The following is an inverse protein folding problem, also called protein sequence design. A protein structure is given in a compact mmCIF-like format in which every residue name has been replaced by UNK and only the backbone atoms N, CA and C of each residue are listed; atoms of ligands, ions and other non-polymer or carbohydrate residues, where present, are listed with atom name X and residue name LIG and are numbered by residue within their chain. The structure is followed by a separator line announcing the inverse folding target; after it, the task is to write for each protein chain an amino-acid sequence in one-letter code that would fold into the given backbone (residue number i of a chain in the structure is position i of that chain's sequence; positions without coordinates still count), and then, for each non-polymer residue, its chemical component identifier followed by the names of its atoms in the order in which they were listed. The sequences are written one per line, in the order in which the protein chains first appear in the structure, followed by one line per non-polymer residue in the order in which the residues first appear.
data_IF_570825566861
#
_entry.id   IF_570825566861
#
_cell.length_a   1.000
_cell.length_b   1.000
_cell.length_c   1.000
_cell.angle_alpha   90.00
_cell.angle_beta   90.00
_cell.angle_gamma   90.00
#
_symmetry.space_group_name_H-M   'P 1'
#
loop_
_entity.id
_entity.type
_entity.pdbx_description
1 polymer ?
#
# COMPACT_ATOMS: atom_id res chain seq x y z
N UNK A 1 40.47 -13.31 33.66
CA UNK A 1 41.08 -13.54 32.29
C UNK A 1 40.93 -15.33 31.64
N UNK A 2 40.73 -15.21 30.32
CA UNK A 2 39.64 -16.13 29.94
C UNK A 2 39.00 -17.08 30.67
N UNK A 3 37.41 -16.67 30.31
CA UNK A 3 36.58 -18.21 30.94
C UNK A 3 35.65 -18.38 30.05
N UNK A 4 35.54 -19.98 29.37
CA UNK A 4 34.99 -20.64 28.28
C UNK A 4 35.31 -20.09 26.45
N UNK A 5 36.82 -19.99 26.29
CA UNK A 5 37.45 -20.64 24.89
C UNK A 5 37.14 -19.76 23.85
N UNK A 6 36.81 -18.72 23.55
CA UNK A 6 36.25 -18.05 22.56
C UNK A 6 36.44 -16.77 22.32
N UNK A 7 36.96 -16.02 21.46
CA UNK A 7 37.75 -14.59 21.11
C UNK A 7 36.29 -14.05 21.13
N UNK A 8 36.83 -12.71 21.63
CA UNK A 8 35.75 -11.55 21.58
C UNK A 8 35.43 -10.50 19.97
N UNK A 9 35.39 -11.88 19.69
CA UNK A 9 35.62 -11.23 18.02
C UNK A 9 34.13 -12.31 17.50
N UNK A 10 33.27 -12.73 17.64
CA UNK A 10 31.96 -13.33 17.46
C UNK A 10 31.00 -12.46 18.07
N UNK A 11 30.88 -11.11 17.19
CA UNK A 11 29.89 -10.36 16.95
C UNK A 11 30.22 -9.55 15.72
N UNK A 12 29.94 -9.89 14.28
CA UNK A 12 28.48 -9.94 14.25
C UNK A 12 28.65 -11.15 12.91
N UNK A 13 27.63 -11.67 13.01
CA UNK A 13 26.93 -12.19 12.32
C UNK A 13 26.59 -11.80 10.95
N UNK A 14 26.69 -11.77 9.63
CA UNK A 14 26.29 -11.02 8.90
C UNK A 14 24.83 -11.22 8.12
N UNK A 15 24.14 -12.06 9.28
CA UNK A 15 22.55 -12.66 8.85
C UNK A 15 21.82 -11.61 9.37
N UNK A 16 22.53 -10.62 10.60
CA UNK A 16 22.11 -9.23 10.97
C UNK A 16 21.72 -8.33 9.95
N UNK A 17 20.82 -7.94 9.60
CA UNK A 17 20.02 -6.96 8.32
C UNK A 17 21.21 -6.59 7.04
N UNK A 18 21.16 -7.52 6.01
CA UNK A 18 20.96 -7.19 5.22
C UNK A 18 19.20 -6.59 4.82
N UNK A 19 19.19 -5.54 5.17
CA UNK A 19 18.18 -4.74 4.85
C UNK A 19 18.15 -4.51 3.92
N UNK A 20 18.47 -5.24 2.75
CA UNK A 20 18.72 -5.20 0.95
C UNK A 20 17.00 -4.52 1.04
N UNK A 21 17.20 -3.41 -0.08
CA UNK A 21 16.09 -2.65 -0.72
C UNK A 21 14.87 -3.72 -1.66
N UNK A 22 14.06 -3.80 -0.96
CA UNK A 22 13.08 -4.91 -1.30
C UNK A 22 13.20 -4.73 -2.44
N UNK A 23 13.57 -5.78 -3.36
CA UNK A 23 13.95 -5.65 -4.91
C UNK A 23 12.28 -6.60 -5.19
N UNK A 24 11.71 -5.59 -6.13
CA UNK A 24 10.53 -6.20 -6.94
C UNK A 24 10.51 -7.73 -7.34
N UNK A 25 10.07 -8.26 -6.65
CA UNK A 25 10.17 -9.61 -6.76
C UNK A 25 8.72 -10.27 -7.34
N UNK A 26 8.47 -11.28 -8.78
CA UNK A 26 7.71 -11.86 -9.57
C UNK A 26 7.28 -12.67 -8.89
N UNK A 27 7.92 -13.22 -7.61
CA UNK A 27 7.66 -15.02 -7.26
C UNK A 27 7.02 -14.91 -6.03
N UNK A 28 8.18 -13.64 -5.32
CA UNK A 28 7.61 -14.30 -3.86
C UNK A 28 7.37 -12.44 -3.26
N UNK A 29 6.20 -11.87 -2.24
CA UNK A 29 6.18 -11.02 -1.91
C UNK A 29 6.74 -10.40 -0.61
N UNK A 30 8.61 -9.36 -1.36
CA UNK A 30 9.14 -9.39 -0.66
C UNK A 30 8.80 -8.38 0.56
N UNK A 31 8.95 -8.31 1.66
CA UNK A 31 8.76 -7.22 2.71
C UNK A 31 7.55 -8.11 3.81
N UNK A 32 6.62 -8.79 3.28
CA UNK A 32 5.41 -8.65 3.89
C UNK A 32 5.61 -9.90 5.25
N UNK A 33 6.51 -11.11 5.45
CA UNK A 33 6.69 -11.28 6.59
C UNK A 33 7.32 -10.56 7.57
N UNK A 34 6.45 -10.40 9.00
CA UNK A 34 7.36 -9.55 10.04
C UNK A 34 7.76 -10.71 10.91
N UNK A 35 7.77 -11.49 10.94
CA UNK A 35 8.17 -12.88 11.76
C UNK A 35 9.26 -12.98 11.87
N UNK A 36 10.42 -13.03 12.78
CA UNK A 36 12.13 -13.36 12.76
C UNK A 36 12.03 -14.38 12.46
N UNK A 37 11.45 -15.54 12.29
CA UNK A 37 11.40 -16.94 12.07
C UNK A 37 10.35 -16.89 11.05
N UNK A 38 10.24 -16.51 9.72
CA UNK A 38 9.23 -17.40 8.86
C UNK A 38 10.10 -16.24 7.46
N UNK A 39 9.22 -16.91 6.40
CA UNK A 39 9.83 -16.42 5.15
C UNK A 39 8.46 -15.57 4.41
N UNK A 40 8.92 -15.13 3.51
CA UNK A 40 7.76 -14.50 2.85
C UNK A 40 7.29 -15.18 1.95
N UNK A 41 5.97 -14.43 1.88
CA UNK A 41 4.92 -15.81 1.09
C UNK A 41 5.11 -15.84 -0.52
N UNK A 42 4.80 -16.95 -1.09
CA UNK A 42 4.73 -16.80 -2.84
C UNK A 42 4.12 -16.10 -3.31
N UNK A 43 4.03 -15.52 -4.53
CA UNK A 43 2.98 -15.26 -5.53
C UNK A 43 1.91 -16.53 -6.01
N UNK A 44 0.89 -16.24 -5.80
CA UNK A 44 0.09 -17.12 -6.32
C UNK A 44 -0.87 -16.93 -7.68
N UNK A 45 -1.09 -17.59 -8.85
CA UNK A 45 -1.57 -16.99 -10.21
C UNK A 45 -2.64 -16.50 -9.74
N UNK A 46 -3.46 -15.86 -10.83
CA UNK A 46 -4.31 -14.72 -10.72
C UNK A 46 -5.83 -15.68 -10.67
N UNK A 47 -6.06 -16.56 -10.86
CA UNK A 47 -6.88 -17.76 -10.54
C UNK A 47 -7.42 -17.70 -9.45
N UNK A 48 -6.44 -17.84 -8.37
CA UNK A 48 -6.72 -18.52 -7.08
C UNK A 48 -6.58 -17.13 -6.14
N UNK A 49 -6.79 -16.06 -6.95
CA UNK A 49 -7.08 -14.91 -6.33
C UNK A 49 -8.88 -14.20 -6.31
N UNK A 50 -9.07 -13.66 -5.55
CA UNK A 50 -10.18 -13.48 -5.49
C UNK A 50 -11.02 -12.31 -6.33
N UNK A 51 -12.32 -11.85 -7.05
CA UNK A 51 -12.34 -11.65 -8.43
C UNK A 51 -12.43 -9.83 -8.10
N UNK A 52 -12.88 -9.59 -6.43
CA UNK A 52 -12.83 -8.56 -5.96
C UNK A 52 -11.28 -7.76 -5.70
N UNK A 53 -10.39 -8.28 -6.30
CA UNK A 53 -8.88 -7.46 -5.74
C UNK A 53 -8.77 -6.80 -7.45
N UNK A 54 -9.21 -7.50 -8.52
CA UNK A 54 -9.16 -6.56 -10.07
C UNK A 54 -10.04 -5.59 -9.89
N UNK A 55 -11.04 -5.15 -9.47
CA UNK A 55 -11.87 -4.61 -9.34
C UNK A 55 -11.81 -3.10 -8.53
N UNK A 56 -10.44 -3.48 -7.66
CA UNK A 56 -9.70 -2.44 -6.89
C UNK A 56 -8.56 -1.42 -7.91
N UNK A 57 -7.77 -2.50 -8.97
CA UNK A 57 -7.68 -1.69 -9.83
C UNK A 57 -8.51 -0.35 -10.81
N UNK A 58 -9.52 -1.10 -10.62
CA UNK A 58 -10.45 0.34 -11.32
C UNK A 58 -10.34 1.17 -11.04
N UNK A 59 -10.02 2.50 -11.98
CA UNK A 59 -10.60 3.60 -11.77
C UNK A 59 -11.94 4.37 -11.16
N UNK A 60 -12.10 4.78 -9.97
CA UNK A 60 -13.60 4.87 -9.74
C UNK A 60 -13.40 6.70 -10.10
N UNK A 61 -14.86 6.40 -10.99
CA UNK A 61 -15.23 7.79 -11.26
C UNK A 61 -14.82 9.11 -10.82
N UNK A 62 -14.52 10.19 -11.82
CA UNK A 62 -14.04 11.45 -11.37
C UNK A 62 -14.70 12.30 -11.23
N UNK A 63 -14.25 13.38 -10.03
CA UNK A 63 -15.57 14.75 -10.03
C UNK A 63 -15.89 15.18 -10.66
N UNK A 64 -15.49 15.65 -11.74
CA UNK A 64 -16.01 15.68 -13.61
C UNK A 64 -17.06 14.98 -13.81
N UNK A 65 -16.84 13.56 -14.09
CA UNK A 65 -17.73 12.60 -14.00
C UNK A 65 -18.99 12.55 -13.31
N UNK A 66 -19.12 12.58 -12.12
CA UNK A 66 -20.04 12.52 -11.52
C UNK A 66 -20.53 14.00 -11.31
N UNK A 67 -20.07 14.74 -11.36
CA UNK A 67 -21.07 16.36 -11.41
C UNK A 67 -21.78 15.86 -13.04
N UNK A 68 -21.34 15.42 -13.66
CA UNK A 68 -22.53 15.48 -15.11
C UNK A 68 -23.45 14.20 -15.01
N UNK A 69 -23.56 13.30 -14.14
CA UNK A 69 -24.45 12.40 -14.11
C UNK A 69 -25.56 13.15 -13.12
N UNK A 70 -27.12 12.57 -13.24
CA UNK A 70 -27.93 13.27 -12.29
C UNK A 70 -28.24 12.25 -11.26
N UNK A 71 -28.24 12.68 -9.84
CA UNK A 71 -28.74 12.72 -8.71
C UNK A 71 -29.49 10.67 -8.62
N UNK A 72 -29.96 10.43 -9.25
CA UNK A 72 -31.04 9.58 -9.09
C UNK A 72 -30.42 8.54 -10.13
N UNK A 73 -29.02 8.57 -11.07
CA UNK A 73 -28.62 7.70 -11.48
C UNK A 73 -27.13 7.16 -11.12
N UNK A 74 -26.84 7.72 -9.50
CA UNK A 74 -25.96 7.65 -8.77
C UNK A 74 -26.15 6.33 -7.86
N UNK A 75 -25.03 5.60 -7.46
CA UNK A 75 -25.29 4.69 -6.55
C UNK A 75 -24.48 5.64 -5.02
N UNK A 76 -24.89 5.05 -4.24
CA UNK A 76 -25.02 5.31 -2.73
C UNK A 76 -23.55 5.80 -2.60
N UNK A 77 -22.39 4.54 -3.30
CA UNK A 77 -21.04 4.52 -3.15
C UNK A 77 -20.62 5.81 -3.75
N UNK A 78 -21.24 5.85 -4.89
CA UNK A 78 -20.94 7.73 -5.83
C UNK A 78 -21.08 8.43 -5.44
N UNK A 79 -22.49 8.75 -4.46
CA UNK A 79 -22.75 10.14 -4.15
C UNK A 79 -21.55 10.27 -2.64
N UNK A 80 -21.00 9.13 -1.78
CA UNK A 80 -20.38 9.48 -0.66
C UNK A 80 -18.93 9.37 -1.52
N UNK A 81 -18.37 9.59 -2.62
CA UNK A 81 -17.51 9.42 -2.85
C UNK A 81 -17.67 11.36 -3.47
N UNK A 82 -18.99 11.77 -4.31
CA UNK A 82 -19.03 13.24 -4.67
C UNK A 82 -18.67 13.96 -3.95
N UNK A 83 -19.54 13.61 -2.45
CA UNK A 83 -19.17 14.61 -1.21
C UNK A 83 -17.93 14.72 -1.03
N UNK A 84 -17.05 13.76 -1.47
CA UNK A 84 -15.59 13.79 -0.31
C UNK A 84 -14.76 14.21 -1.35
N UNK A 85 -15.11 14.57 -2.57
CA UNK A 85 -13.87 14.88 -3.45
C UNK A 85 -14.76 16.69 -4.19
N UNK A 86 -15.70 16.85 -3.74
CA UNK A 86 -15.68 18.19 -3.54
C UNK A 86 -15.68 19.17 -2.47
N UNK A 87 -15.59 18.36 -1.09
CA UNK A 87 -15.11 18.82 -0.09
C UNK A 87 -13.46 19.37 -0.44
N UNK A 88 -12.90 17.79 -0.64
CA UNK A 88 -11.45 18.13 -1.01
C UNK A 88 -10.91 18.75 -1.99
N UNK A 89 -12.02 19.30 -3.37
CA UNK A 89 -11.68 20.43 -4.09
C UNK A 89 -11.77 21.99 -3.43
N UNK A 90 -12.92 21.87 -2.64
CA UNK A 90 -12.78 23.65 -1.94
C UNK A 90 -12.04 23.38 -0.95
N UNK A 91 -11.77 22.63 -0.39
CA UNK A 91 -10.36 22.72 1.03
C UNK A 91 -9.61 23.27 -0.13
N UNK A 92 -8.92 22.61 -1.50
CA UNK A 92 -7.73 22.77 -2.01
C UNK A 92 -7.85 24.34 -2.33
N UNK A 93 -8.51 24.75 -2.80
CA UNK A 93 -9.38 25.98 -3.58
C UNK A 93 -8.74 27.41 -2.44
N UNK A 94 -9.58 27.13 -1.28
CA UNK A 94 -9.17 27.89 0.02
C UNK A 94 -8.02 28.11 0.74
N UNK A 95 -7.44 26.84 0.68
CA UNK A 95 -5.69 26.81 0.81
C UNK A 95 -4.67 27.89 -0.64
N UNK A 96 -5.11 27.81 -1.40
CA UNK A 96 -4.38 28.22 -2.56
C UNK A 96 -4.72 29.84 -2.73
N UNK A 97 -6.10 30.10 -2.01
CA UNK A 97 -6.23 31.54 -1.99
C UNK A 97 -5.41 32.02 -0.60
N UNK A 98 -5.36 31.59 0.55
CA UNK A 98 -4.65 31.81 1.61
C UNK A 98 -2.98 31.89 1.74
N UNK A 99 -2.54 30.68 0.54
CA UNK A 99 -1.17 30.78 0.47
C UNK A 99 -0.50 32.00 -0.67
N UNK A 100 -1.76 32.64 -1.20
CA UNK A 100 -1.33 33.99 -1.99
C UNK A 100 -1.24 35.04 -1.03
#
# INVERSE_FOLDING_TARGET
MLVAGRPVTQLLSLQTLQRGMASMSKEVCTGLNILKKGQDPPLRPDDQLPDWLWKLAEPEKTLNELRRMKAEDLTFEQMVRYVKLDNRSAIRERNEQTAK
#
